data_IF_886796075988
#
_entry.id   IF_886796075988
#
_cell.length_a   1.000
_cell.length_b   1.000
_cell.length_c   1.000
_cell.angle_alpha   90.00
_cell.angle_beta   90.00
_cell.angle_gamma   90.00
#
_symmetry.space_group_name_H-M   'P 1'
#
loop_
_entity.id
_entity.type
_entity.pdbx_description
1 polymer ?
#
# COMPACT_ATOMS: atom_id res chain seq x y z
N UNK A 1 8.51 17.49 -3.04
CA UNK A 1 7.94 17.97 -2.35
C UNK A 1 6.85 16.83 -2.44
N UNK A 2 5.80 16.22 -1.25
CA UNK A 2 5.40 15.34 -0.76
C UNK A 2 3.69 15.74 -1.12
N UNK A 3 3.38 14.61 -1.86
CA UNK A 3 2.27 14.62 -2.41
C UNK A 3 0.48 14.47 -1.62
N UNK A 4 -0.29 14.99 -0.55
CA UNK A 4 -1.16 14.48 -0.07
C UNK A 4 -2.73 15.10 -0.82
N UNK A 5 -3.41 13.71 -0.79
CA UNK A 5 -4.69 13.71 -1.42
C UNK A 5 -5.52 12.73 -0.68
N UNK A 6 -6.88 13.71 -0.72
CA UNK A 6 -8.11 12.94 0.23
C UNK A 6 -8.57 12.08 -1.06
N UNK A 7 -8.85 11.36 -0.72
CA UNK A 7 -9.75 10.00 -1.67
C UNK A 7 -11.23 10.07 -1.09
N UNK A 8 -11.49 9.53 0.04
CA UNK A 8 -12.70 9.43 0.88
C UNK A 8 -13.08 8.47 0.04
N UNK A 9 -12.26 7.13 -0.79
CA UNK A 9 -13.23 6.01 -1.45
C UNK A 9 -13.52 4.83 -0.17
N UNK A 10 -14.71 4.38 -1.29
CA UNK A 10 -15.14 3.47 0.22
C UNK A 10 -14.93 1.90 -0.24
N UNK A 11 -14.35 0.73 0.17
CA UNK A 11 -14.16 -0.27 -0.22
C UNK A 11 -14.36 -0.91 0.83
N UNK A 12 -15.43 -2.14 0.41
CA UNK A 12 -16.04 -3.48 0.89
C UNK A 12 -15.30 -4.42 0.24
N UNK A 13 -14.74 -5.47 0.90
CA UNK A 13 -13.99 -6.72 0.71
C UNK A 13 -14.95 -7.58 0.84
N UNK A 14 -14.65 -9.01 0.13
CA UNK A 14 -15.57 -9.77 -0.46
C UNK A 14 -16.43 -10.65 0.65
N UNK A 15 -15.80 -10.54 2.14
CA UNK A 15 -16.37 -11.26 3.26
C UNK A 15 -17.20 -10.18 3.88
N UNK A 16 -17.50 -8.83 3.23
CA UNK A 16 -18.83 -7.84 3.87
C UNK A 16 -18.06 -6.57 4.84
N UNK A 17 -16.50 -6.52 5.15
CA UNK A 17 -15.69 -6.20 5.91
C UNK A 17 -16.06 -4.71 4.98
N UNK A 18 -16.10 -3.31 5.47
CA UNK A 18 -16.23 -2.05 4.97
C UNK A 18 -15.05 -0.94 5.29
N UNK A 19 -13.72 -0.42 4.52
CA UNK A 19 -13.06 0.30 4.81
C UNK A 19 -13.37 1.21 3.63
N UNK A 20 -12.97 2.78 4.75
CA UNK A 20 -12.53 3.90 4.17
C UNK A 20 -11.06 4.36 3.76
N UNK A 21 -10.85 4.80 2.81
CA UNK A 21 -9.38 5.57 2.22
C UNK A 21 -9.46 6.89 2.41
N UNK A 22 -9.14 7.21 3.40
CA UNK A 22 -9.21 8.75 3.79
C UNK A 22 -7.92 9.72 2.83
N UNK A 23 -7.22 9.19 3.25
CA UNK A 23 -5.87 9.85 2.43
C UNK A 23 -5.21 9.02 1.59
N UNK A 24 -4.25 9.47 0.46
CA UNK A 24 -3.06 9.32 -0.03
C UNK A 24 -2.17 9.57 0.23
N UNK A 25 -0.62 9.23 -0.06
CA UNK A 25 0.73 10.34 0.27
C UNK A 25 1.95 9.81 -0.80
N UNK A 26 2.15 10.08 -1.83
CA UNK A 26 2.93 9.97 -2.49
C UNK A 26 4.29 11.09 -2.13
N UNK A 27 5.54 9.69 -1.36
CA UNK A 27 6.66 10.18 -0.73
C UNK A 27 7.92 9.67 -2.36
N UNK A 28 8.07 11.01 -2.90
CA UNK A 28 8.75 10.56 -3.63
C UNK A 28 10.12 10.00 -3.25
N UNK A 29 11.19 8.74 -3.32
CA UNK A 29 12.27 8.57 -3.00
C UNK A 29 13.57 9.17 -3.44
N UNK A 30 14.50 9.57 -3.01
CA UNK A 30 15.68 9.44 -3.88
C UNK A 30 16.51 7.97 -4.04
N UNK A 31 15.58 6.97 -3.67
CA UNK A 31 16.32 5.90 -4.09
C UNK A 31 15.25 4.90 -4.54
N UNK A 32 15.67 4.07 -4.83
CA UNK A 32 14.84 2.98 -6.26
C UNK A 32 13.47 2.55 -5.86
N UNK A 33 12.86 2.73 -5.15
CA UNK A 33 11.22 2.98 -5.15
C UNK A 33 10.59 4.68 -4.93
N UNK A 34 9.42 4.64 -5.19
CA UNK A 34 8.71 5.42 -4.91
C UNK A 34 7.53 5.03 -3.97
N UNK A 35 7.22 5.64 -2.95
CA UNK A 35 6.47 4.95 -1.59
C UNK A 35 4.96 5.75 -2.06
N UNK A 36 3.78 5.03 -1.92
CA UNK A 36 2.39 5.28 -1.57
C UNK A 36 1.82 5.06 -0.38
N UNK A 37 1.82 6.26 0.09
CA UNK A 37 1.05 5.41 1.72
C UNK A 37 -0.69 5.81 1.26
N UNK A 38 -1.37 4.96 2.20
CA UNK A 38 -2.57 5.06 2.15
C UNK A 38 -3.34 5.25 3.78
N UNK A 39 -4.23 5.66 4.17
CA UNK A 39 -4.71 6.16 5.99
C UNK A 39 -5.79 5.30 5.14
N UNK A 40 -6.34 4.19 5.95
CA UNK A 40 -7.64 3.26 5.65
C UNK A 40 -8.08 2.98 7.10
N UNK A 41 -9.29 3.22 6.85
CA UNK A 41 -10.18 3.08 8.28
C UNK A 41 -11.12 2.17 7.96
N UNK A 42 -11.39 1.00 9.10
CA UNK A 42 -12.43 0.50 9.32
C UNK A 42 -12.94 0.82 10.08
N UNK A 43 -14.33 -0.15 10.66
CA UNK A 43 -15.37 -0.12 11.45
C UNK A 43 -15.05 0.28 12.65
N UNK A 44 -14.20 -0.38 13.18
CA UNK A 44 -12.99 -0.17 14.81
C UNK A 44 -11.66 0.23 14.82
N UNK A 45 -11.28 0.14 13.81
CA UNK A 45 -9.74 0.63 13.42
C UNK A 45 -9.47 1.02 12.38
N UNK A 46 -8.12 2.52 12.63
CA UNK A 46 -7.48 3.39 12.06
C UNK A 46 -5.95 2.71 11.79
N UNK A 47 -5.58 2.85 10.57
CA UNK A 47 -4.00 1.88 9.56
C UNK A 47 -3.79 2.69 8.89
N UNK A 48 -2.14 2.46 8.69
CA UNK A 48 -1.74 3.18 6.87
C UNK A 48 -1.62 1.66 6.67
N UNK A 49 -1.37 1.89 5.44
CA UNK A 49 -0.55 0.40 4.51
C UNK A 49 0.43 1.26 3.36
N UNK A 50 1.26 1.01 2.99
CA UNK A 50 2.38 1.65 1.94
C UNK A 50 1.98 0.33 0.67
N UNK A 51 2.48 1.14 -0.72
CA UNK A 51 2.55 0.78 -1.82
C UNK A 51 3.98 0.89 -2.03
N UNK A 52 5.20 0.49 -2.20
CA UNK A 52 6.36 0.92 -2.83
C UNK A 52 6.49 0.44 -4.02
N UNK A 53 6.46 1.60 -4.84
CA UNK A 53 6.74 1.48 -6.52
C UNK A 53 8.33 1.46 -6.98
N UNK A 54 8.77 0.81 -8.18
CA UNK A 54 10.26 0.87 -8.47
C UNK A 54 9.82 1.98 -9.04
N UNK A 55 11.56 3.18 -8.78
CA UNK A 55 11.20 4.27 -9.38
C UNK A 55 11.00 4.52 -11.12
N UNK A 56 11.14 3.48 -12.01
CA UNK A 56 11.04 3.30 -13.08
C UNK A 56 9.49 3.66 -13.33
N UNK A 57 8.73 2.89 -12.57
CA UNK A 57 7.08 2.73 -12.60
C UNK A 57 6.33 4.38 -12.86
N UNK A 58 7.20 5.28 -11.68
CA UNK A 58 6.34 6.71 -12.30
C UNK A 58 6.66 7.22 -13.86
N UNK A 59 7.83 6.50 -14.50
CA UNK A 59 8.03 6.82 -16.18
C UNK A 59 7.00 6.12 -16.98
N UNK A 60 7.15 4.42 -16.09
CA UNK A 60 5.62 3.63 -16.80
C UNK A 60 4.46 3.76 -16.91
N UNK A 61 3.82 4.60 -15.73
CA UNK A 61 2.20 4.68 -15.50
C UNK A 61 2.32 6.47 -15.83
N UNK A 62 3.02 7.23 -16.09
CA UNK A 62 2.80 8.55 -16.46
C UNK A 62 2.08 9.26 -15.90
N UNK A 63 1.91 9.44 -14.71
CA UNK A 63 1.47 10.44 -13.77
C UNK A 63 0.92 9.74 -12.21
N UNK A 64 1.69 10.99 -11.06
CA UNK A 64 1.08 10.08 -9.69
C UNK A 64 0.17 9.68 -9.61
N UNK A 65 -1.34 9.83 -10.10
CA UNK A 65 -2.74 9.18 -10.49
C UNK A 65 -2.49 8.09 -10.89
N UNK A 66 -2.15 7.57 -11.51
CA UNK A 66 -1.59 6.21 -12.15
C UNK A 66 -1.15 5.39 -10.55
N UNK A 67 -0.10 6.01 -9.87
CA UNK A 67 0.53 5.08 -8.96
C UNK A 67 -0.37 5.10 -8.06
N UNK A 68 -1.25 6.03 -7.50
CA UNK A 68 -2.48 6.20 -7.05
C UNK A 68 -3.60 4.88 -7.16
N UNK A 69 -3.87 4.99 -8.43
CA UNK A 69 -4.95 3.80 -8.73
C UNK A 69 -4.05 2.48 -8.33
N UNK A 70 -3.08 2.01 -8.92
CA UNK A 70 -2.01 1.25 -8.81
C UNK A 70 -2.34 0.32 -7.21
N UNK A 71 -1.65 1.39 -6.72
CA UNK A 71 -1.60 1.58 -4.96
C UNK A 71 -2.82 1.05 -4.61
N UNK A 72 -3.88 1.38 -4.76
CA UNK A 72 -5.54 1.18 -4.57
C UNK A 72 -5.70 -0.40 -4.65
N UNK A 73 -5.21 -0.42 -6.08
CA UNK A 73 -6.12 -2.16 -6.60
C UNK A 73 -5.19 -3.19 -5.33
N UNK A 74 -3.59 -2.75 -4.83
CA UNK A 74 -2.87 -3.48 -3.58
C UNK A 74 -3.56 -3.39 -2.65
N UNK A 75 -4.05 -2.52 -2.23
CA UNK A 75 -4.11 -1.88 -0.58
C UNK A 75 -5.39 -2.94 -0.41
N UNK A 76 -6.94 -2.56 -1.63
CA UNK A 76 -8.12 -3.74 -1.65
C UNK A 76 -7.62 -4.97 -1.72
N UNK A 77 -6.88 -5.60 -2.55
CA UNK A 77 -6.27 -6.90 -2.47
C UNK A 77 -5.36 -7.26 -1.22
N UNK A 78 -4.57 -6.59 -0.20
CA UNK A 78 -4.58 -6.95 0.89
C UNK A 78 -5.53 -6.84 2.09
N UNK A 79 -6.32 -5.90 1.85
CA UNK A 79 -7.62 -6.00 2.73
C UNK A 79 -9.03 -7.23 2.79
N UNK A 80 -8.71 -7.61 1.14
CA UNK A 80 -9.54 -8.81 0.84
C UNK A 80 -8.80 -9.71 1.34
N UNK A 81 -7.39 -10.28 1.70
CA UNK A 81 -6.99 -11.66 3.00
C UNK A 81 -6.80 -11.25 3.91
N UNK A 82 -7.37 -10.01 4.36
CA UNK A 82 -7.94 -8.99 5.84
C UNK A 82 -6.32 -9.23 6.30
N UNK A 83 -5.37 -8.68 5.95
CA UNK A 83 -4.53 -7.54 6.43
C UNK A 83 -5.02 -6.49 6.55
N UNK A 84 -4.84 -6.21 7.77
CA UNK A 84 -5.33 -4.52 8.43
C UNK A 84 -4.14 -4.05 9.55
N UNK A 85 -2.94 -4.79 9.15
CA UNK A 85 -1.97 -4.45 9.97
C UNK A 85 -1.22 -3.17 9.98
N UNK A 86 -1.32 -2.36 10.96
CA UNK A 86 -0.72 -0.87 10.27
C UNK A 86 0.62 -1.07 10.13
N UNK A 87 0.76 -0.15 9.39
CA UNK A 87 2.35 -0.30 8.49
C UNK A 87 2.64 -1.24 7.44
N UNK A 88 1.70 -2.11 7.29
CA UNK A 88 2.56 -2.78 6.53
C UNK A 88 2.46 -2.46 4.90
N UNK A 89 3.57 -2.65 4.47
CA UNK A 89 4.27 -2.50 3.67
C UNK A 89 4.47 -3.33 1.82
N UNK A 90 3.44 -3.33 0.63
CA UNK A 90 3.29 -4.03 -0.41
C UNK A 90 4.54 -3.46 -1.13
N UNK A 91 5.44 -3.86 -1.68
CA UNK A 91 6.81 -4.18 -2.84
C UNK A 91 6.19 -4.57 -4.05
N UNK A 92 5.60 -3.82 -5.20
CA UNK A 92 5.83 -4.08 -6.48
C UNK A 92 6.38 -4.62 -7.14
N UNK A 93 7.02 -5.59 -7.38
CA UNK A 93 8.02 -6.09 -7.93
C UNK A 93 8.96 -4.93 -9.89
N UNK A 94 9.71 -4.82 -9.68
CA UNK A 94 10.62 -4.07 -10.78
C UNK A 94 10.09 -5.02 -12.14
N UNK A 95 9.35 -4.29 -13.23
CA UNK A 95 9.94 -5.50 -14.31
C UNK A 95 11.58 -4.91 -15.07
N UNK A 96 11.95 -4.57 -14.66
CA UNK A 96 13.22 -4.19 -15.50
C UNK A 96 14.48 -5.40 -15.58
N UNK A 97 14.06 -6.14 -14.25
CA UNK A 97 15.67 -7.65 -14.45
C UNK A 97 14.20 -8.16 -14.42
N UNK A 98 13.88 -9.28 -15.66
CA UNK A 98 13.41 -10.65 -15.40
C UNK A 98 13.61 -11.74 -14.80
N UNK A 99 12.66 -12.40 -13.70
CA UNK A 99 12.87 -13.38 -13.23
C UNK A 99 12.22 -12.90 -11.91
N UNK A 100 11.31 -14.26 -12.25
CA UNK A 100 10.14 -14.95 -11.37
C UNK A 100 10.33 -15.25 -10.20
N UNK A 101 9.89 -14.45 -8.72
CA UNK A 101 10.31 -15.12 -7.65
C UNK A 101 8.91 -14.61 -7.03
N UNK A 102 7.69 -15.33 -6.65
CA UNK A 102 7.14 -15.41 -5.35
C UNK A 102 7.38 -15.52 -4.10
N UNK A 103 7.44 -14.60 -3.29
CA UNK A 103 7.94 -14.34 -2.03
C UNK A 103 8.22 -13.32 -1.21
N UNK A 104 7.65 -12.84 -0.14
CA UNK A 104 7.87 -12.53 0.50
C UNK A 104 6.46 -12.36 2.07
N UNK A 105 7.01 -13.11 2.77
CA UNK A 105 6.05 -13.22 4.26
C UNK A 105 7.16 -12.23 5.43
N UNK A 106 6.01 -11.12 5.56
CA UNK A 106 6.45 -10.23 6.60
C UNK A 106 5.98 -10.91 8.07
N UNK A 107 6.97 -11.54 8.49
CA UNK A 107 7.37 -11.93 10.07
C UNK A 107 7.32 -10.67 10.71
N UNK A 108 6.76 -9.87 11.20
CA UNK A 108 6.92 -9.33 12.09
C UNK A 108 7.06 -9.70 13.63
N UNK A 109 7.88 -9.58 14.10
CA UNK A 109 7.90 -10.02 15.46
C UNK A 109 7.03 -9.57 16.37
N UNK A 110 6.84 -10.87 16.32
CA UNK A 110 5.31 -10.73 18.09
C UNK A 110 6.24 -9.79 18.98
N UNK A 111 5.58 -8.80 19.44
CA UNK A 111 6.08 -7.90 20.79
C UNK A 111 5.99 -8.71 21.78
N UNK A 112 6.85 -9.67 22.52
CA UNK A 112 6.74 -10.24 23.62
C UNK A 112 6.69 -9.01 24.78
N UNK A 113 5.12 -9.16 25.10
CA UNK A 113 5.10 -8.22 26.60
C UNK A 113 6.18 -8.61 27.63
N UNK A 114 6.95 -8.55 28.21
CA UNK A 114 7.41 -8.50 29.47
C UNK A 114 6.51 -8.21 30.44
N UNK A 115 6.46 -9.47 31.09
CA UNK A 115 5.27 -9.20 32.40
C UNK A 115 6.11 -8.22 33.40
#
# INVERSE_FOLDING_TARGET
MAVIKLLGEMYRTRDGRKFAIDFVHIIPSTGAYDLVLFGVRGADSEFSMGVAFPHESASTWGANESLVREGLGQIRTQLDKGNTQDGSLVEVPSTTWGGWRPSYRFSVPTRTRYA
#
